data_IF_397970536570
#
_entry.id   IF_397970536570
#
_cell.length_a   1.000
_cell.length_b   1.000
_cell.length_c   1.000
_cell.angle_alpha   90.00
_cell.angle_beta   90.00
_cell.angle_gamma   90.00
#
_symmetry.space_group_name_H-M   'P 1'
#
loop_
_entity.id
_entity.type
_entity.pdbx_description
1 polymer ?
#
# COMPACT_ATOMS: atom_id res chain seq x y z
N UNK A 1 16.95 2.50 -21.33
CA UNK A 1 16.51 1.35 -20.52
C UNK A 1 16.32 0.38 -21.26
N UNK A 2 16.54 -0.91 -20.91
CA UNK A 2 15.86 -2.23 -21.19
C UNK A 2 15.07 -2.82 -20.05
N UNK A 3 13.62 -3.38 -19.89
CA UNK A 3 13.35 -4.00 -18.62
C UNK A 3 13.28 -5.23 -18.80
N UNK A 4 13.12 -6.06 -17.92
CA UNK A 4 13.68 -7.35 -17.68
C UNK A 4 12.04 -7.95 -17.53
N UNK A 5 10.84 -7.83 -16.63
CA UNK A 5 9.93 -8.23 -16.32
C UNK A 5 8.59 -7.06 -16.24
N UNK A 6 9.16 -6.16 -16.23
CA UNK A 6 7.93 -4.92 -16.10
C UNK A 6 8.01 -4.84 -17.52
N UNK A 7 6.79 -4.25 -18.10
CA UNK A 7 5.75 -4.37 -19.09
C UNK A 7 4.80 -3.54 -18.97
N UNK A 8 3.73 -3.27 -19.99
CA UNK A 8 2.79 -2.30 -19.89
C UNK A 8 1.40 -3.37 -19.37
N UNK A 9 1.14 -4.41 -19.50
CA UNK A 9 0.05 -5.25 -18.82
C UNK A 9 0.48 -5.41 -17.33
N UNK A 10 1.37 -5.49 -16.97
CA UNK A 10 1.76 -5.48 -15.58
C UNK A 10 1.61 -3.93 -14.80
N UNK A 11 2.31 -2.93 -15.20
CA UNK A 11 2.28 -1.74 -15.13
C UNK A 11 0.76 -1.33 -14.75
N UNK A 12 0.03 -1.57 -15.99
CA UNK A 12 -1.81 -0.97 -15.77
C UNK A 12 -1.82 -1.53 -14.96
N UNK A 13 -2.07 -2.85 -14.62
CA UNK A 13 -2.53 -3.61 -13.51
C UNK A 13 -2.44 -3.36 -12.27
N UNK A 14 -0.71 -2.75 -11.70
CA UNK A 14 -0.49 -2.31 -10.55
C UNK A 14 -0.96 -0.71 -10.38
N UNK A 15 -0.91 -0.13 -11.08
CA UNK A 15 -1.12 1.32 -11.85
C UNK A 15 -3.02 1.54 -11.09
N UNK A 16 -3.82 0.67 -11.85
CA UNK A 16 -5.48 0.65 -11.46
C UNK A 16 -5.67 0.43 -10.30
N UNK A 17 -4.70 -0.64 -9.41
CA UNK A 17 -4.86 -1.49 -8.08
C UNK A 17 -4.48 0.34 -7.28
N UNK A 18 -3.34 0.90 -7.58
CA UNK A 18 -2.86 1.97 -6.66
C UNK A 18 -3.60 2.78 -6.63
N UNK A 19 -4.28 3.37 -8.07
CA UNK A 19 -5.25 4.32 -8.32
C UNK A 19 -6.83 4.01 -7.32
N UNK A 20 -7.43 2.58 -7.37
CA UNK A 20 -8.37 2.38 -6.22
C UNK A 20 -7.88 2.80 -5.17
N UNK A 21 -7.04 2.34 -4.70
CA UNK A 21 -6.23 2.58 -3.31
C UNK A 21 -6.17 4.18 -2.87
N UNK A 22 -5.57 4.75 -3.61
CA UNK A 22 -5.36 6.68 -3.66
C UNK A 22 -6.81 6.72 -3.43
N UNK A 23 -7.55 6.69 -4.19
CA UNK A 23 -9.13 7.13 -4.57
C UNK A 23 -9.54 7.35 -3.55
N UNK A 24 -9.88 5.98 -2.52
CA UNK A 24 -10.61 5.59 -1.38
C UNK A 24 -9.96 6.05 -0.63
N UNK A 25 -8.81 5.85 -0.22
CA UNK A 25 -7.89 6.60 0.72
C UNK A 25 -7.50 8.39 0.98
N UNK A 26 -8.09 8.98 0.02
CA UNK A 26 -8.16 10.51 -0.44
C UNK A 26 -6.55 10.67 -0.78
N UNK A 27 -5.62 10.18 -1.49
CA UNK A 27 -4.50 10.43 -1.72
C UNK A 27 -4.53 11.09 -3.03
N UNK A 28 -3.62 12.07 -3.61
CA UNK A 28 -3.52 12.52 -4.67
C UNK A 28 -3.79 12.00 -5.87
N UNK A 29 -4.13 11.57 -7.00
CA UNK A 29 -3.90 11.07 -8.08
C UNK A 29 -3.69 11.87 -9.50
N UNK A 30 -3.64 11.53 -10.44
CA UNK A 30 -3.24 12.52 -11.62
C UNK A 30 -2.93 14.01 -11.56
N UNK A 31 -1.93 14.29 -10.21
CA UNK A 31 -2.16 15.29 -9.82
C UNK A 31 -0.89 15.78 -9.74
N UNK A 32 -0.09 16.09 -10.44
CA UNK A 32 1.49 16.48 -10.28
C UNK A 32 1.97 17.43 -9.63
N UNK A 33 0.73 18.77 -9.66
CA UNK A 33 0.73 20.15 -8.59
C UNK A 33 0.73 19.51 -7.17
N UNK A 34 -0.05 18.42 -7.14
CA UNK A 34 0.39 18.17 -5.53
C UNK A 34 1.83 17.38 -5.09
N UNK A 35 2.48 16.94 -6.04
CA UNK A 35 4.02 16.41 -5.80
C UNK A 35 4.83 17.78 -5.10
N UNK A 36 4.14 18.47 -3.64
CA UNK A 36 5.27 19.29 -3.53
C UNK A 36 6.34 18.88 -2.48
N UNK A 37 7.46 19.49 -2.28
CA UNK A 37 9.03 18.95 -1.67
C UNK A 37 8.18 17.79 -0.60
N UNK A 38 7.59 18.33 0.45
CA UNK A 38 6.98 17.48 1.63
C UNK A 38 6.72 16.15 1.18
N UNK A 39 5.53 16.39 0.10
CA UNK A 39 5.10 14.63 -0.44
C UNK A 39 6.03 14.08 -1.26
N UNK A 40 7.01 15.38 -2.11
CA UNK A 40 8.56 14.13 -2.72
C UNK A 40 9.23 13.07 -1.39
N UNK A 41 9.16 14.04 -0.23
CA UNK A 41 10.42 13.76 0.85
C UNK A 41 9.64 12.46 1.32
N UNK A 42 7.92 12.41 1.49
CA UNK A 42 7.29 11.45 2.25
C UNK A 42 7.49 10.02 0.73
N UNK A 43 7.61 10.39 -0.11
CA UNK A 43 7.66 9.18 -0.95
C UNK A 43 9.32 8.42 -1.24
N UNK A 44 10.21 9.27 -0.85
CA UNK A 44 11.15 8.61 -0.26
C UNK A 44 11.39 8.34 0.82
N UNK A 45 11.24 8.71 1.79
CA UNK A 45 11.30 8.03 3.21
C UNK A 45 9.87 6.52 3.28
N UNK A 46 8.97 6.64 2.45
CA UNK A 46 8.23 5.54 2.49
C UNK A 46 8.61 4.14 1.51
N UNK A 47 9.59 4.77 0.69
CA UNK A 47 10.63 3.88 -0.17
C UNK A 47 11.31 3.33 0.35
N UNK A 48 12.12 4.29 0.83
CA UNK A 48 13.51 3.83 1.95
C UNK A 48 12.79 2.89 3.03
N UNK A 49 12.00 3.26 3.91
CA UNK A 49 11.07 2.31 4.92
C UNK A 49 11.23 0.79 4.44
N UNK A 50 10.66 0.67 3.17
CA UNK A 50 10.18 -0.71 2.60
C UNK A 50 11.69 -1.36 2.32
N UNK A 51 12.39 -0.82 1.58
CA UNK A 51 13.34 -0.94 1.28
C UNK A 51 14.64 -1.40 2.19
N UNK A 52 14.28 -0.86 3.46
CA UNK A 52 15.12 -0.76 4.64
C UNK A 52 14.69 -2.73 5.62
N UNK A 53 13.05 -2.70 5.25
CA UNK A 53 12.56 -4.19 5.92
C UNK A 53 13.29 -5.12 4.69
N UNK A 54 13.12 -5.22 3.56
CA UNK A 54 13.64 -5.67 2.28
C UNK A 54 15.05 -6.41 2.58
N UNK A 55 15.75 -5.11 3.39
CA UNK A 55 17.63 -5.32 3.86
C UNK A 55 17.37 -6.33 5.07
N UNK A 56 16.52 -6.16 6.40
CA UNK A 56 16.34 -6.61 7.77
C UNK A 56 15.54 -8.00 7.10
N UNK A 57 14.63 -8.30 6.46
CA UNK A 57 13.91 -9.39 6.39
C UNK A 57 14.87 -10.74 6.13
N UNK A 58 14.49 -11.77 7.16
CA UNK A 58 14.57 -13.15 7.82
C UNK A 58 14.37 -14.00 7.31
N UNK A 59 13.29 -13.84 6.61
CA UNK A 59 12.58 -14.93 5.81
C UNK A 59 12.05 -14.61 4.37
N UNK A 60 11.94 -16.18 3.36
CA UNK A 60 10.92 -15.53 2.16
C UNK A 60 10.27 -14.55 2.45
N UNK A 61 8.94 -14.83 3.79
CA UNK A 61 7.73 -14.44 3.41
C UNK A 61 7.82 -12.71 3.64
N UNK A 62 8.72 -12.63 4.24
CA UNK A 62 9.32 -10.82 4.69
C UNK A 62 9.69 -10.16 3.50
N UNK A 63 10.33 -11.19 2.84
CA UNK A 63 11.09 -10.63 1.46
C UNK A 63 10.15 -10.60 0.63
N UNK A 64 9.25 -10.78 0.52
CA UNK A 64 8.02 -10.81 -0.36
C UNK A 64 7.47 -9.70 -0.14
N UNK A 65 6.84 -9.78 1.16
CA UNK A 65 6.19 -8.56 1.68
C UNK A 65 7.21 -7.54 1.23
N UNK A 66 8.14 -7.33 1.80
CA UNK A 66 8.98 -5.71 1.88
C UNK A 66 8.97 -5.68 0.02
N UNK A 67 9.10 -6.73 -0.69
CA UNK A 67 9.47 -6.03 -2.33
C UNK A 67 7.96 -5.70 -2.58
N UNK A 68 7.07 -6.28 -2.22
CA UNK A 68 5.43 -5.94 -3.05
C UNK A 68 5.61 -4.64 -2.24
N UNK A 69 5.11 -4.46 -0.88
CA UNK A 69 5.32 -3.15 -0.53
C UNK A 69 6.69 -1.79 -0.95
N UNK A 70 7.53 -2.10 -1.38
CA UNK A 70 8.26 -1.19 -1.82
C UNK A 70 7.90 -1.10 -3.38
N UNK A 71 7.13 -1.88 -4.33
CA UNK A 71 6.74 -1.19 -5.37
C UNK A 71 5.42 -0.69 -5.09
N UNK A 72 4.38 -0.55 -3.99
CA UNK A 72 3.49 -0.47 -3.71
C UNK A 72 3.59 1.12 -3.90
N UNK A 73 4.44 1.47 -2.46
CA UNK A 73 5.24 3.08 -2.68
C UNK A 73 5.43 3.59 -3.63
N UNK A 74 6.32 3.06 -4.60
CA UNK A 74 7.46 3.63 -5.83
C UNK A 74 5.76 3.69 -6.83
N UNK A 75 5.20 2.89 -7.32
CA UNK A 75 3.41 2.97 -7.69
C UNK A 75 2.91 4.24 -7.07
N UNK A 76 2.73 4.19 -5.91
CA UNK A 76 2.16 5.34 -5.11
C UNK A 76 2.62 6.73 -5.88
N UNK A 77 4.02 6.93 -6.02
CA UNK A 77 4.32 8.25 -6.55
C UNK A 77 4.03 8.18 -8.01
N UNK A 78 4.00 6.94 -8.78
CA UNK A 78 3.90 7.02 -10.20
C UNK A 78 2.60 7.59 -10.77
N UNK A 79 1.46 7.33 -9.80
CA UNK A 79 0.00 7.36 -9.52
C UNK A 79 -0.83 8.95 -9.59
N UNK A 80 -0.20 9.11 -8.01
CA UNK A 80 -0.04 10.56 -8.07
C UNK A 80 0.29 11.90 -8.76
N UNK A 81 2.05 11.47 -9.76
CA UNK A 81 2.09 11.79 -11.05
C UNK A 81 1.23 11.38 -12.48
N UNK A 82 0.36 10.83 -12.65
CA UNK A 82 -0.21 10.00 -13.84
C UNK A 82 0.25 9.63 -14.96
N UNK A 83 1.70 9.18 -14.35
CA UNK A 83 2.12 8.44 -15.46
C UNK A 83 2.10 6.83 -16.20
N UNK A 84 0.88 7.20 -16.91
CA UNK A 84 -0.32 5.96 -17.45
C UNK A 84 1.15 4.75 -17.98
N UNK A 85 1.87 5.43 -18.31
CA UNK A 85 3.17 4.60 -19.11
C UNK A 85 4.20 3.86 -18.66
N UNK A 86 4.79 2.40 -18.34
CA UNK A 86 6.04 2.59 -17.60
C UNK A 86 7.02 2.71 -17.89
N UNK A 87 7.04 3.91 -19.14
CA UNK A 87 8.09 4.43 -19.58
C UNK A 87 8.32 6.12 -19.70
N UNK A 88 7.23 6.37 -18.75
CA UNK A 88 6.91 8.32 -18.37
C UNK A 88 7.70 8.65 -17.74
N UNK A 89 7.90 7.69 -16.32
CA UNK A 89 8.81 7.72 -15.17
C UNK A 89 10.05 6.37 -15.16
N UNK A 90 11.27 6.59 -16.04
CA UNK A 90 12.30 5.66 -16.30
C UNK A 90 12.88 4.95 -14.62
N UNK A 91 13.13 6.06 -13.65
CA UNK A 91 13.40 5.89 -12.20
C UNK A 91 12.95 5.00 -11.82
N UNK A 92 11.68 5.04 -11.52
CA UNK A 92 10.28 4.28 -10.69
C UNK A 92 10.36 3.21 -11.54
N UNK A 93 10.07 3.42 -12.86
CA UNK A 93 9.95 2.00 -13.60
C UNK A 93 11.25 0.66 -13.40
N UNK A 94 12.47 1.44 -13.52
CA UNK A 94 13.65 0.65 -13.45
C UNK A 94 13.72 0.19 -11.54
N UNK A 95 13.19 0.98 -10.62
CA UNK A 95 13.41 -0.10 -9.48
C UNK A 95 12.62 -0.78 -9.44
N UNK A 96 10.98 -0.83 -10.56
CA UNK A 96 10.50 -1.77 -10.09
C UNK A 96 11.01 -2.71 -10.67
N UNK A 97 11.16 -2.78 -11.87
CA UNK A 97 11.86 -3.83 -12.85
C UNK A 97 12.78 -5.17 -11.75
N UNK A 98 13.66 -4.12 -10.83
CA UNK A 98 14.63 -4.61 -10.28
C UNK A 98 13.98 -5.75 -9.20
N UNK A 99 12.51 -5.09 -8.57
CA UNK A 99 12.21 -5.94 -7.36
C UNK A 99 11.90 -6.86 -8.20
N UNK A 100 10.65 -6.83 -9.33
CA UNK A 100 10.20 -8.15 -10.03
C UNK A 100 11.12 -8.80 -10.44
N UNK A 101 12.20 -8.23 -10.77
CA UNK A 101 13.74 -9.52 -11.37
C UNK A 101 13.94 -10.13 -9.71
N UNK A 102 13.93 -9.57 -8.51
CA UNK A 102 14.01 -10.28 -7.26
C UNK A 102 13.16 -11.42 -7.13
N UNK A 103 12.10 -10.58 -6.86
CA UNK A 103 10.66 -11.94 -6.59
C UNK A 103 11.14 -12.94 -7.94
N UNK A 104 11.14 -12.23 -8.92
CA UNK A 104 11.64 -13.92 -9.83
C UNK A 104 12.60 -14.60 -9.66
N UNK A 105 13.36 -14.44 -9.11
CA UNK A 105 14.83 -15.14 -8.54
C UNK A 105 14.43 -15.95 -7.69
N UNK A 106 13.42 -15.10 -6.47
CA UNK A 106 12.94 -16.03 -5.44
C UNK A 106 12.38 -17.16 -6.10
N UNK A 107 11.44 -17.73 -7.21
CA UNK A 107 11.04 -18.58 -7.53
C UNK A 107 9.33 -17.77 -6.61
N UNK A 108 9.31 -16.15 -6.80
CA UNK A 108 7.81 -15.84 -6.46
C UNK A 108 7.05 -15.40 -7.49
N UNK A 109 5.56 -15.86 -8.06
CA UNK A 109 4.76 -15.20 -8.32
C UNK A 109 4.25 -13.83 -7.83
N UNK A 110 5.10 -12.95 -8.32
CA UNK A 110 4.79 -11.50 -8.03
C UNK A 110 3.64 -10.89 -7.70
N UNK A 111 2.52 -11.11 -8.92
CA UNK A 111 1.55 -10.72 -8.95
C UNK A 111 0.13 -11.16 -8.31
N UNK A 112 0.67 -12.47 -8.57
CA UNK A 112 -0.57 -13.43 -7.25
C UNK A 112 0.24 -12.70 -5.45
N UNK A 113 1.30 -12.35 -5.43
CA UNK A 113 1.49 -11.82 -3.74
C UNK A 113 0.85 -9.88 -4.08
N UNK A 114 1.26 -9.54 -5.03
CA UNK A 114 0.63 -8.06 -5.36
C UNK A 114 -1.22 -8.21 -4.92
N UNK A 115 -1.35 -9.04 -5.68
CA UNK A 115 -3.22 -9.49 -5.51
C UNK A 115 -3.64 -9.46 -3.97
N UNK A 116 -2.71 -10.01 -3.10
CA UNK A 116 -3.37 -10.34 -1.97
C UNK A 116 -3.15 -9.21 -1.12
N UNK A 117 -1.87 -8.95 -1.13
CA UNK A 117 -1.26 -7.25 -0.33
C UNK A 117 -2.14 -6.24 -0.45
N UNK A 118 -3.15 -6.29 -2.03
CA UNK A 118 -3.90 -4.96 -2.88
C UNK A 118 -5.03 -5.31 -2.00
N UNK A 119 -5.84 -6.61 -1.67
CA UNK A 119 -7.07 -6.82 -1.13
C UNK A 119 -7.01 -6.48 0.06
N UNK A 120 -5.69 -7.36 0.57
CA UNK A 120 -5.75 -6.58 2.33
C UNK A 120 -5.82 -5.52 2.85
N UNK A 121 -5.00 -4.61 1.74
CA UNK A 121 -5.10 -2.94 1.73
C UNK A 121 -6.19 -2.40 2.08
N UNK A 122 -7.28 -2.72 0.72
CA UNK A 122 -8.66 -2.30 0.57
C UNK A 122 -9.39 -2.94 1.58
N UNK A 123 -9.36 -4.10 2.63
CA UNK A 123 -9.83 -4.69 3.42
C UNK A 123 -10.05 -3.71 4.84
N UNK A 124 -9.35 -2.50 4.90
CA UNK A 124 -9.51 -1.69 5.70
C UNK A 124 -10.66 -0.69 6.11
N UNK A 125 -10.96 -0.64 4.62
CA UNK A 125 -12.04 0.03 4.53
C UNK A 125 -13.62 -0.88 5.55
N UNK A 126 -14.26 -0.23 6.43
CA UNK A 126 -15.52 -0.46 6.84
C UNK A 126 -16.96 -0.92 5.63
N UNK A 127 -17.75 -1.76 5.23
CA UNK A 127 -17.90 -1.93 4.07
C UNK A 127 -19.81 -1.23 4.36
N UNK A 128 -20.04 -0.91 5.62
CA UNK A 128 -21.21 -0.08 6.42
C UNK A 128 -20.82 0.43 7.46
N UNK A 129 -22.24 0.81 8.10
CA UNK A 129 -22.25 1.59 8.80
C UNK A 129 -22.31 0.69 10.41
N UNK A 130 -22.52 -0.32 10.12
CA UNK A 130 -22.46 -1.38 11.23
C UNK A 130 -21.03 -1.79 11.47
N UNK A 131 -20.04 -2.20 10.96
CA UNK A 131 -18.73 -2.29 10.62
C UNK A 131 -18.02 -0.74 10.96
N UNK A 132 -18.37 -0.11 10.86
CA UNK A 132 -18.16 1.60 10.93
C UNK A 132 -17.36 1.53 12.55
N UNK A 133 -19.53 1.17 13.07
CA UNK A 133 -19.38 1.42 14.43
C UNK A 133 -18.91 0.51 15.56
N UNK A 134 -18.96 -0.96 15.26
CA UNK A 134 -17.82 -1.56 15.89
C UNK A 134 -16.23 -1.29 15.48
N UNK A 135 -15.40 -0.37 14.75
CA UNK A 135 -14.49 -0.41 14.55
C UNK A 135 -14.43 0.68 15.85
N UNK A 136 -15.55 1.85 16.03
CA UNK A 136 -15.42 3.21 16.71
C UNK A 136 -15.30 2.46 17.91
N UNK A 137 -16.62 1.77 18.09
CA UNK A 137 -16.32 0.95 19.59
C UNK A 137 -14.85 0.58 20.12
N UNK A 138 -14.12 -0.24 18.83
CA UNK A 138 -12.72 -0.85 19.32
C UNK A 138 -11.63 0.13 19.87
N UNK A 139 -11.71 1.09 18.85
CA UNK A 139 -10.78 2.09 19.29
C UNK A 139 -11.45 3.38 20.49
N UNK A 140 -12.39 3.34 20.30
CA UNK A 140 -12.85 4.47 21.68
C UNK A 140 -12.38 3.59 23.23
N UNK A 141 -12.00 2.12 22.67
CA UNK A 141 -11.40 1.23 24.42
C UNK A 141 -10.17 1.60 24.39
N UNK A 142 -9.48 2.15 23.32
CA UNK A 142 -8.23 2.07 23.40
C UNK A 142 -7.65 3.70 23.86
N UNK A 143 -8.82 4.60 23.81
CA UNK A 143 -8.59 5.92 23.89
C UNK A 143 -8.60 6.45 22.84
N UNK A 144 -8.88 6.56 21.67
CA UNK A 144 -8.61 6.43 19.96
C UNK A 144 -10.18 6.58 19.53
N UNK A 145 -10.38 8.63 19.47
CA UNK A 145 -11.93 8.59 19.24
C UNK A 145 -11.97 8.28 17.30
N UNK A 146 -12.20 7.91 16.55
CA UNK A 146 -12.53 7.73 15.31
C UNK A 146 -13.87 8.72 14.55
N UNK A 147 -13.32 9.27 13.41
CA UNK A 147 -14.71 10.01 12.50
C UNK A 147 -14.86 9.16 11.50
N UNK A 148 -15.67 9.17 11.05
CA UNK A 148 -15.93 8.76 9.58
C UNK A 148 -15.73 9.19 8.47
N UNK A 149 -15.65 8.78 7.38
CA UNK A 149 -15.31 9.26 6.15
C UNK A 149 -15.60 8.58 4.76
N UNK A 150 -16.81 8.79 4.49
CA UNK A 150 -17.80 8.04 3.58
C UNK A 150 -16.81 7.98 1.96
N UNK A 151 -17.55 7.25 1.39
CA UNK A 151 -16.90 6.40 0.26
C UNK A 151 -18.19 5.78 -0.56
N UNK A 152 -17.83 5.91 -2.05
CA UNK A 152 -18.60 5.08 -2.77
C UNK A 152 -18.98 3.64 -2.18
N UNK A 153 -17.58 2.89 -1.85
CA UNK A 153 -17.70 1.39 -1.62
C UNK A 153 -17.55 1.39 -0.25
N UNK A 154 -17.79 2.37 0.84
CA UNK A 154 -18.05 2.22 2.27
C UNK A 154 -17.55 3.37 3.06
N UNK A 155 -17.02 3.00 4.22
CA UNK A 155 -16.50 4.09 4.92
C UNK A 155 -15.10 3.91 5.56
N UNK A 156 -14.03 5.29 5.41
CA UNK A 156 -13.25 5.03 6.20
C UNK A 156 -13.26 5.49 7.60
N UNK A 157 -12.78 4.77 8.68
CA UNK A 157 -12.38 5.60 10.49
C UNK A 157 -11.11 6.27 10.17
N UNK A 158 -10.77 7.13 10.63
CA UNK A 158 -10.50 7.82 10.43
C UNK A 158 -9.51 8.79 12.35
N UNK A 159 -8.76 8.68 12.32
CA UNK A 159 -8.30 9.37 13.98
C UNK A 159 -9.05 11.08 14.12
N UNK A 160 -9.82 11.05 14.88
CA UNK A 160 -10.22 12.13 14.85
C UNK A 160 -9.50 13.32 15.58
N UNK A 161 -8.45 13.54 16.08
CA UNK A 161 -7.60 14.35 17.08
C UNK A 161 -6.08 13.63 16.73
N UNK A 162 -4.72 14.69 17.22
CA UNK A 162 -3.85 14.23 17.78
C UNK A 162 -4.09 13.50 18.63
N UNK A 163 -3.37 11.99 18.78
CA UNK A 163 -3.83 11.41 20.32
C UNK A 163 -2.09 10.60 20.69
N UNK A 164 -1.64 10.58 21.87
CA UNK A 164 -1.03 9.70 22.25
C UNK A 164 -1.07 8.40 22.94
N UNK A 165 -0.97 7.13 22.52
CA UNK A 165 -1.62 5.92 22.77
C UNK A 165 -0.11 5.06 23.06
N UNK A 166 0.20 4.38 23.92
CA UNK A 166 1.36 3.79 24.14
C UNK A 166 2.41 4.40 23.93
N UNK A 167 2.82 5.91 24.05
CA UNK A 167 3.95 6.68 23.90
C UNK A 167 4.01 6.86 22.32
N UNK A 168 2.98 6.48 21.58
CA UNK A 168 2.81 6.60 20.20
C UNK A 168 1.95 7.59 19.81
N UNK A 169 2.20 8.71 19.09
CA UNK A 169 1.57 9.70 18.17
C UNK A 169 0.82 9.28 17.24
N UNK A 170 -0.31 9.21 17.38
CA UNK A 170 -1.46 9.27 16.06
C UNK A 170 -2.14 10.25 15.82
N UNK A 171 -1.77 10.65 14.59
CA UNK A 171 -1.92 12.34 14.11
C UNK A 171 -3.76 11.85 13.50
N UNK A 172 -4.22 13.16 13.45
CA UNK A 172 -5.34 13.33 13.25
C UNK A 172 -5.52 13.47 11.51
N UNK A 173 -6.99 12.32 11.11
CA UNK A 173 -6.46 11.76 10.08
C UNK A 173 -6.07 11.08 9.13
N UNK A 174 -4.99 9.98 10.62
CA UNK A 174 -4.47 8.70 10.05
C UNK A 174 -5.70 7.78 9.89
N UNK A 175 -5.66 6.97 9.17
CA UNK A 175 -6.52 5.73 8.52
C UNK A 175 -6.63 4.58 9.52
N UNK A 176 -7.43 4.00 10.16
CA UNK A 176 -7.64 3.48 11.30
C UNK A 176 -8.32 1.73 10.46
N UNK A 177 -7.50 1.03 10.46
CA UNK A 177 -7.90 -0.49 10.43
C UNK A 177 -9.63 -1.08 10.51
N UNK A 178 -10.00 -1.30 9.80
CA UNK A 178 -11.61 -2.20 10.24
C UNK A 178 -11.01 -2.78 11.15
N UNK A 179 -11.99 -3.41 12.09
CA UNK A 179 -12.28 -4.52 12.47
C UNK A 179 -12.34 -5.93 12.10
N UNK A 180 -12.67 -5.40 10.88
CA UNK A 180 -13.16 -6.61 9.75
C UNK A 180 -11.49 -6.98 8.83
N UNK A 181 -10.60 -6.12 8.93
CA UNK A 181 -9.16 -5.87 7.96
C UNK A 181 -8.86 -7.35 8.01
N UNK A 182 -8.21 -8.03 7.17
CA UNK A 182 -7.97 -9.25 6.61
C UNK A 182 -6.71 -8.97 6.34
N UNK A 183 -5.81 -9.38 7.34
CA UNK A 183 -3.91 -9.04 6.91
C UNK A 183 -3.60 -10.50 5.67
N UNK A 184 -2.72 -9.82 5.22
CA UNK A 184 -2.44 -10.49 3.91
C UNK A 184 -1.57 -11.88 3.98
N UNK A 185 -2.09 -12.69 3.42
CA UNK A 185 -1.61 -14.39 3.72
C UNK A 185 -0.63 -14.65 2.79
N UNK A 186 0.44 -14.24 2.86
CA UNK A 186 1.48 -14.14 2.11
C UNK A 186 2.40 -15.96 1.98
N UNK A 187 2.38 -16.46 2.76
CA UNK A 187 2.80 -17.84 3.01
C UNK A 187 2.21 -18.58 2.19
N UNK A 188 1.10 -18.35 1.27
CA UNK A 188 0.16 -18.89 0.82
C UNK A 188 0.81 -19.02 -0.22
N UNK A 189 1.39 -17.65 -1.10
CA UNK A 189 2.17 -17.51 -1.91
C UNK A 189 3.42 -17.90 -2.59
N UNK A 190 3.57 -17.62 -1.20
CA UNK A 190 4.87 -18.78 -1.85
C UNK A 190 5.33 -20.21 -1.90
N UNK A 191 3.76 -20.76 -0.72
CA UNK A 191 4.24 -22.24 -0.80
C UNK A 191 3.57 -22.76 -1.60
N UNK A 192 2.93 -22.11 -2.92
CA UNK A 192 2.08 -22.69 -4.15
C UNK A 192 3.15 -23.06 -4.79
N UNK A 193 4.29 -22.42 -4.93
CA UNK A 193 5.43 -23.30 -6.02
C UNK A 193 6.40 -24.59 -5.27
N UNK A 194 6.20 -24.73 -4.28
CA UNK A 194 6.86 -25.91 -4.03
C UNK A 194 6.26 -27.32 -3.92
N UNK A 195 5.23 -27.57 -4.78
CA UNK A 195 3.97 -28.61 -4.65
C UNK A 195 4.28 -29.10 -6.08
#
# INVERSE_FOLDING_TARGET
MKFAVLNQAIYDHLYRDIEAFRSTFDLPCNDPDSLDDKADDLHTALAVEEMTELAEADSLVEQVDAIVDSVYVLMGRAVQMGSRGYREQLEVSYMIDILLQIASRLGVDFVTCWDEVHSSNMSKVCRNQQEFADTQAFYAQKGIDVVASPKEDGIIAKCAADVSVDGKLIREGKVMKSVYYRPADLAKCVMAELA
#
